data_IF_113936264923
#
_entry.id   IF_113936264923
#
_cell.length_a   1.000
_cell.length_b   1.000
_cell.length_c   1.000
_cell.angle_alpha   90.00
_cell.angle_beta   90.00
_cell.angle_gamma   90.00
#
_symmetry.space_group_name_H-M   'P 1'
#
loop_
_entity.id
_entity.type
_entity.pdbx_description
1 polymer ?
#
# COMPACT_ATOMS: atom_id res chain seq x y z
N UNK A 1 -3.72 3.82 -2.55
CA UNK A 1 -3.55 3.28 -3.81
C UNK A 1 -4.69 3.41 -4.46
N UNK A 2 -4.43 3.42 -5.58
CA UNK A 2 -5.78 3.61 -6.78
C UNK A 2 -6.26 2.47 -6.97
N UNK A 3 -7.26 2.03 -7.70
CA UNK A 3 -8.10 0.61 -8.17
C UNK A 3 -7.50 0.28 -9.06
N UNK A 4 -6.22 0.72 -10.16
CA UNK A 4 -5.64 0.00 -10.83
C UNK A 4 -4.65 -0.33 -10.76
N UNK A 5 -3.99 0.15 -9.96
CA UNK A 5 -3.00 -0.49 -9.01
C UNK A 5 -3.36 -1.83 -8.34
N UNK A 6 -4.11 -1.80 -7.46
CA UNK A 6 -4.67 -3.07 -7.45
C UNK A 6 -5.00 -4.40 -7.99
N UNK A 7 -6.05 -3.33 -9.32
CA UNK A 7 -6.00 -4.55 -10.48
C UNK A 7 -4.77 -5.21 -11.08
N UNK A 8 -3.93 -4.24 -11.07
CA UNK A 8 -2.34 -4.58 -11.05
C UNK A 8 -2.00 -5.67 -10.47
N UNK A 9 -1.77 -5.09 -9.52
CA UNK A 9 -1.25 -6.22 -7.97
C UNK A 9 -1.94 -7.77 -8.01
N UNK A 10 -3.25 -7.88 -8.17
CA UNK A 10 -3.86 -8.77 -7.80
C UNK A 10 -4.31 -9.74 -8.92
N UNK A 11 -4.42 -9.12 -10.61
CA UNK A 11 -4.26 -9.71 -11.48
C UNK A 11 -6.30 -10.03 -11.28
N UNK A 12 -7.21 -9.33 -10.79
CA UNK A 12 -8.81 -9.65 -10.30
C UNK A 12 -8.89 -8.51 -10.34
N UNK A 13 -10.27 -8.12 -11.25
CA UNK A 13 -11.25 -7.52 -11.38
C UNK A 13 -12.35 -7.56 -10.39
N UNK A 14 -12.59 -8.67 -9.81
CA UNK A 14 -13.37 -8.82 -9.26
C UNK A 14 -12.64 -8.33 -7.54
N UNK A 15 -13.86 -7.37 -6.72
CA UNK A 15 -13.26 -7.01 -5.30
C UNK A 15 -13.48 -7.80 -4.36
N UNK A 16 -14.06 -9.16 -4.68
CA UNK A 16 -13.89 -9.70 -3.53
C UNK A 16 -12.23 -10.69 -3.49
N UNK A 17 -12.09 -11.57 -4.53
CA UNK A 17 -10.95 -12.00 -4.60
C UNK A 17 -9.72 -10.75 -5.06
N UNK A 18 -10.25 -9.76 -4.76
CA UNK A 18 -8.51 -8.68 -4.83
C UNK A 18 -9.01 -8.40 -2.90
N UNK A 19 -9.33 -8.43 -2.27
CA UNK A 19 -9.38 -8.36 -0.69
C UNK A 19 -8.96 -9.29 -0.46
N UNK A 20 -9.66 -10.81 -1.12
CA UNK A 20 -8.71 -12.20 -0.43
C UNK A 20 -6.88 -11.96 -0.73
N UNK A 21 -6.66 -11.77 -1.97
CA UNK A 21 -5.15 -11.51 -2.55
C UNK A 21 -4.50 -10.79 -1.68
N UNK A 22 -4.88 -9.35 -1.73
CA UNK A 22 -4.45 -8.41 -0.90
C UNK A 22 -4.24 -8.73 0.60
N UNK A 23 -4.87 -9.90 1.22
CA UNK A 23 -4.87 -9.81 2.74
C UNK A 23 -3.78 -11.12 2.70
N UNK A 24 -3.41 -12.10 1.76
CA UNK A 24 -2.65 -13.22 1.62
C UNK A 24 -1.24 -12.62 1.23
N UNK A 25 -0.64 -11.39 0.81
CA UNK A 25 0.26 -10.60 0.38
C UNK A 25 0.53 -9.75 1.69
N UNK A 26 -0.05 -9.89 2.78
CA UNK A 26 -0.04 -9.13 3.88
C UNK A 26 -0.31 -7.60 3.96
N UNK A 27 -0.99 -7.34 3.07
CA UNK A 27 -1.55 -5.59 3.07
C UNK A 27 -2.87 -5.99 3.57
N UNK A 28 -2.80 -4.86 4.15
CA UNK A 28 -4.38 -4.42 5.26
C UNK A 28 -5.09 -3.58 4.18
N UNK A 29 -6.13 -4.38 4.37
CA UNK A 29 -7.76 -4.26 3.26
C UNK A 29 -9.11 -3.92 4.55
N UNK A 30 -9.38 -3.23 4.15
CA UNK A 30 -10.86 -2.52 4.91
C UNK A 30 -12.02 -2.83 3.24
N UNK A 31 -12.69 -3.73 4.13
CA UNK A 31 -13.94 -3.65 2.45
C UNK A 31 -15.01 -3.11 3.00
N UNK A 32 -15.43 -2.07 3.06
CA UNK A 32 -16.99 -1.54 2.84
C UNK A 32 -18.09 -2.36 2.74
N UNK A 33 -18.68 -1.55 3.35
CA UNK A 33 -20.13 -2.42 3.26
C UNK A 33 -20.99 -2.71 1.93
N UNK A 34 -20.33 -2.10 0.57
CA UNK A 34 -20.55 -2.08 -0.89
C UNK A 34 -19.63 -3.35 -1.20
N UNK A 35 -18.76 -4.24 -0.48
CA UNK A 35 -17.96 -5.14 -0.95
C UNK A 35 -16.92 -4.40 -1.59
N UNK A 36 -16.47 -3.24 -1.31
CA UNK A 36 -15.12 -3.06 -2.48
C UNK A 36 -14.27 -2.66 -1.08
N UNK A 37 -12.80 -3.13 -1.86
CA UNK A 37 -12.29 -3.16 -0.69
C UNK A 37 -11.12 -1.74 -1.07
N UNK A 38 -10.59 -1.50 0.51
CA UNK A 38 -9.77 -0.19 0.23
C UNK A 38 -8.86 -0.90 1.24
N UNK A 39 -7.28 -0.42 0.47
CA UNK A 39 -6.38 -0.86 0.68
C UNK A 39 -6.03 0.47 2.33
N UNK A 40 -5.68 0.08 3.26
CA UNK A 40 -5.56 1.26 4.65
C UNK A 40 -3.64 1.15 4.27
N UNK A 41 -3.16 2.49 4.29
CA UNK A 41 -1.58 2.74 4.18
C UNK A 41 -1.40 3.56 5.50
N UNK A 42 -1.06 2.84 6.23
CA UNK A 42 -0.67 3.70 7.38
C UNK A 42 0.95 3.71 7.41
N UNK A 43 1.14 5.68 7.45
CA UNK A 43 2.27 5.69 7.73
C UNK A 43 3.29 5.37 8.24
N UNK A 44 4.08 4.62 8.24
CA UNK A 44 5.30 4.15 8.98
C UNK A 44 5.82 5.53 9.02
N UNK A 45 6.54 6.24 10.16
CA UNK A 45 7.43 7.06 10.32
C UNK A 45 8.31 6.28 10.35
N UNK A 46 9.48 6.12 9.53
CA UNK A 46 10.69 5.59 9.47
C UNK A 46 11.11 6.79 10.81
N UNK A 47 11.51 5.90 11.56
CA UNK A 47 12.64 6.53 12.25
C UNK A 47 13.92 6.48 11.80
N UNK A 48 14.44 7.05 10.88
CA UNK A 48 16.32 6.86 10.58
C UNK A 48 16.71 6.40 11.70
N UNK A 49 17.65 5.78 11.77
CA UNK A 49 18.63 5.55 12.70
C UNK A 49 19.36 6.77 12.98
N UNK A 50 19.41 7.37 14.43
CA UNK A 50 20.29 8.80 14.67
C UNK A 50 21.79 8.37 14.15
N UNK A 51 22.06 9.01 12.76
CA UNK A 51 23.33 8.70 12.30
C UNK A 51 23.10 8.76 10.63
N UNK A 52 22.06 8.33 10.17
CA UNK A 52 22.08 8.88 8.47
C UNK A 52 21.96 10.28 8.53
N UNK A 53 22.77 10.88 8.59
CA UNK A 53 23.16 12.30 7.81
C UNK A 53 23.00 12.15 6.27
N UNK A 54 21.46 12.64 5.99
CA UNK A 54 21.72 12.31 4.34
C UNK A 54 22.52 13.80 3.83
N UNK A 55 23.52 13.55 3.09
CA UNK A 55 24.34 14.52 2.72
C UNK A 55 23.48 15.52 1.45
N UNK A 56 23.59 16.87 1.96
CA UNK A 56 23.32 17.56 1.40
C UNK A 56 23.79 17.78 0.04
N UNK A 57 23.69 17.16 -1.03
CA UNK A 57 24.58 17.30 -2.32
C UNK A 57 23.88 18.71 -2.97
N UNK A 58 24.72 19.54 -2.07
CA UNK A 58 24.66 20.74 -3.02
C UNK A 58 24.99 21.05 -4.29
N UNK A 59 23.94 21.80 -5.29
CA UNK A 59 24.32 22.76 -6.40
C UNK A 59 25.21 21.90 -7.73
N UNK A 60 24.76 22.11 -8.48
CA UNK A 60 25.05 23.20 -9.77
C UNK A 60 23.40 23.26 -10.58
#
# INVERSE_FOLDING_TARGET
MTQREIELLTGSKQPQDQAELLCVIGVAVEVSPLGIPKVCIEEIELKLPLGYECAKEGQN
#
